data_IF_997453968439
#
_entry.id   IF_997453968439
#
_cell.length_a   1.000
_cell.length_b   1.000
_cell.length_c   1.000
_cell.angle_alpha   90.00
_cell.angle_beta   90.00
_cell.angle_gamma   90.00
#
_symmetry.space_group_name_H-M   'P 1'
#
loop_
_entity.id
_entity.type
_entity.pdbx_description
1 polymer ?
#
# COMPACT_ATOMS: atom_id res chain seq x y z
N UNK A 1 19.78 29.91 23.55
CA UNK A 1 18.70 29.96 22.47
C UNK A 1 18.20 28.57 22.44
N UNK A 2 17.24 28.40 22.49
CA UNK A 2 16.73 26.39 22.18
C UNK A 2 16.61 25.94 21.08
N UNK A 3 16.93 25.05 20.29
CA UNK A 3 17.17 25.03 19.07
C UNK A 3 15.80 25.06 18.36
N UNK A 4 14.77 24.53 19.05
CA UNK A 4 13.47 24.76 18.05
C UNK A 4 13.16 25.98 18.23
N UNK A 5 13.55 27.26 18.45
CA UNK A 5 13.61 28.97 18.14
C UNK A 5 14.36 29.39 17.81
N UNK A 6 15.76 28.53 17.08
CA UNK A 6 16.86 29.04 15.63
C UNK A 6 17.03 28.72 14.73
N UNK A 7 15.78 27.59 14.43
CA UNK A 7 15.32 26.91 13.03
C UNK A 7 13.81 27.60 12.62
N UNK A 8 13.68 27.76 11.56
CA UNK A 8 12.76 28.10 10.81
C UNK A 8 11.95 27.23 10.67
N UNK A 9 10.32 27.84 10.64
CA UNK A 9 9.14 26.70 10.62
C UNK A 9 9.16 26.26 8.95
N UNK A 10 9.33 25.18 8.68
CA UNK A 10 8.98 24.61 7.64
C UNK A 10 8.22 23.50 7.14
N UNK A 11 7.52 23.80 5.89
CA UNK A 11 6.83 22.36 5.82
C UNK A 11 5.08 23.10 6.43
N UNK A 12 4.17 21.75 5.64
CA UNK A 12 2.65 21.58 6.14
C UNK A 12 2.14 20.65 6.28
N UNK A 13 1.06 20.12 7.33
CA UNK A 13 0.84 18.95 7.18
C UNK A 13 -0.17 18.50 6.01
N UNK A 14 -0.30 17.45 5.42
CA UNK A 14 -0.93 17.25 4.21
C UNK A 14 -2.54 16.59 4.92
N UNK A 15 -3.73 16.54 4.46
CA UNK A 15 -4.62 16.04 5.06
C UNK A 15 -5.32 14.74 4.37
N UNK A 16 -4.57 14.73 3.11
CA UNK A 16 -4.92 13.46 2.61
C UNK A 16 -3.81 11.92 2.67
N UNK A 17 -2.74 12.75 3.24
CA UNK A 17 -1.58 11.92 3.58
C UNK A 17 -2.30 10.91 4.61
N UNK A 18 -3.10 11.24 5.41
CA UNK A 18 -3.61 10.38 6.39
C UNK A 18 -4.71 9.30 6.23
N UNK A 19 -5.06 9.17 5.01
CA UNK A 19 -6.41 8.29 3.93
C UNK A 19 -5.55 7.60 2.73
N UNK A 20 -4.01 7.43 2.56
CA UNK A 20 -3.56 6.97 1.94
C UNK A 20 -2.69 6.20 2.35
N UNK A 21 -2.87 4.74 2.35
CA UNK A 21 -2.16 3.49 3.12
C UNK A 21 -1.02 2.97 2.28
N UNK A 22 -0.18 2.45 2.47
CA UNK A 22 1.23 1.77 1.83
C UNK A 22 0.50 -0.14 2.20
N UNK A 23 0.66 -0.72 1.64
CA UNK A 23 0.34 -2.12 2.26
C UNK A 23 2.10 -2.96 1.08
N UNK A 24 2.58 -3.55 2.16
CA UNK A 24 3.26 -4.42 1.67
C UNK A 24 3.11 -5.65 0.56
N UNK A 25 4.16 -6.15 0.23
CA UNK A 25 3.77 -7.92 -0.61
C UNK A 25 3.99 -8.81 0.48
N UNK A 26 4.76 -8.77 1.41
CA UNK A 26 4.74 -9.86 2.45
C UNK A 26 3.62 -9.57 3.48
N UNK A 27 3.04 -8.47 3.67
CA UNK A 27 1.45 -8.93 4.42
C UNK A 27 0.65 -9.10 3.41
N UNK A 28 0.54 -9.27 2.21
CA UNK A 28 -0.17 -9.68 0.72
C UNK A 28 -0.57 -10.84 0.64
N UNK A 29 0.96 -11.61 0.93
CA UNK A 29 1.16 -12.93 0.72
C UNK A 29 0.64 -14.00 1.42
N UNK A 30 0.16 -13.59 3.22
CA UNK A 30 -0.39 -13.63 4.19
C UNK A 30 -2.04 -13.74 3.69
N UNK A 31 -2.31 -13.55 3.02
CA UNK A 31 -3.98 -13.39 2.94
C UNK A 31 -4.34 -14.68 1.88
N UNK A 32 -5.26 -15.80 2.60
CA UNK A 32 -5.86 -16.76 1.40
C UNK A 32 -6.75 -15.98 0.41
N UNK A 33 -6.60 -15.07 0.00
CA UNK A 33 -7.74 -14.35 -1.20
C UNK A 33 -6.69 -14.26 -2.17
N UNK A 34 -7.31 -14.41 -3.39
CA UNK A 34 -6.16 -14.06 -4.91
C UNK A 34 -6.73 -13.33 -5.45
N UNK A 35 -7.96 -12.26 -4.91
CA UNK A 35 -8.33 -10.85 -5.23
C UNK A 35 -8.30 -10.16 -4.05
N UNK A 36 -7.32 -8.97 -4.76
CA UNK A 36 -7.55 -8.01 -3.60
C UNK A 36 -7.67 -6.55 -3.66
N UNK A 37 -9.05 -6.30 -3.35
CA UNK A 37 -9.55 -5.02 -3.53
C UNK A 37 -9.40 -4.03 -2.31
N UNK A 38 -9.69 -2.92 -1.78
CA UNK A 38 -9.53 -1.99 -0.67
C UNK A 38 -10.63 -3.10 0.35
N UNK A 39 -11.59 -3.09 0.07
CA UNK A 39 -12.27 -4.08 1.36
C UNK A 39 -11.79 -4.84 1.51
N UNK A 40 -11.21 -5.80 1.19
CA UNK A 40 -10.41 -7.00 1.54
C UNK A 40 -9.03 -6.69 2.46
N UNK A 41 -8.31 -5.59 2.33
CA UNK A 41 -7.47 -4.96 3.05
C UNK A 41 -7.92 -4.60 3.89
N UNK A 42 -8.53 -3.87 4.31
CA UNK A 42 -9.81 -3.37 5.36
C UNK A 42 -10.34 -4.41 6.51
N UNK A 43 -10.71 -6.01 5.39
CA UNK A 43 -11.36 -6.96 6.60
C UNK A 43 -10.40 -7.56 6.93
N UNK A 44 -8.78 -7.39 6.28
CA UNK A 44 -7.22 -8.41 6.78
C UNK A 44 -6.96 -7.46 7.93
N UNK A 45 -7.58 -6.11 8.06
CA UNK A 45 -7.15 -4.67 9.04
C UNK A 45 -5.48 -4.80 8.81
N UNK A 46 -5.48 -4.52 7.25
CA UNK A 46 -3.79 -4.09 6.67
C UNK A 46 -3.81 -2.74 6.94
N UNK A 47 -5.45 -2.26 6.48
CA UNK A 47 -5.51 -0.91 5.69
C UNK A 47 -6.58 -0.16 7.10
N UNK A 48 -6.40 1.16 7.45
CA UNK A 48 -7.52 1.72 8.13
C UNK A 48 -9.05 1.70 7.29
N UNK A 49 -10.13 1.73 8.06
CA UNK A 49 -11.28 1.91 7.56
C UNK A 49 -11.58 3.02 7.13
N UNK A 50 -10.46 4.30 7.29
CA UNK A 50 -10.88 5.39 6.58
C UNK A 50 -10.22 5.93 5.42
N UNK A 51 -9.42 4.68 4.80
CA UNK A 51 -8.17 5.21 4.19
C UNK A 51 -8.95 5.03 2.69
N UNK A 52 -8.79 5.98 1.59
CA UNK A 52 -9.54 5.85 0.53
C UNK A 52 -8.65 5.52 -0.40
N UNK A 53 -7.44 5.17 -0.42
CA UNK A 53 -6.84 4.62 -1.73
C UNK A 53 -5.41 3.92 -0.59
N UNK A 54 -5.11 2.56 -1.61
CA UNK A 54 -3.46 1.81 -1.05
C UNK A 54 -2.93 1.67 -2.51
N UNK A 55 -1.76 1.96 -1.74
CA UNK A 55 -0.57 1.63 -2.47
C UNK A 55 0.55 0.58 -2.49
N UNK A 56 0.46 -0.36 -2.73
CA UNK A 56 1.16 -1.80 -2.77
C UNK A 56 2.72 -1.55 -3.36
N UNK A 57 3.62 -1.99 -2.17
CA UNK A 57 5.42 -1.49 -2.41
C UNK A 57 5.75 -2.56 -2.27
N UNK A 58 7.07 -2.91 -2.97
CA UNK A 58 7.63 -4.16 -3.38
C UNK A 58 8.79 -4.03 -2.20
N UNK A 59 8.33 -5.28 -0.97
CA UNK A 59 8.54 -5.47 0.11
C UNK A 59 8.29 -6.80 0.70
N UNK A 60 9.07 -7.89 0.25
CA UNK A 60 8.92 -9.52 0.43
C UNK A 60 8.98 -9.87 -1.17
N UNK A 61 8.33 -11.38 -1.08
CA UNK A 61 8.40 -11.98 -2.24
C UNK A 61 7.20 -12.59 -2.33
N UNK A 62 6.31 -13.08 -3.61
CA UNK A 62 4.97 -13.22 -3.77
C UNK A 62 5.83 -14.51 -5.10
N UNK A 63 4.91 -15.42 -4.64
CA UNK A 63 4.93 -16.71 -5.09
C UNK A 63 3.17 -17.29 -5.67
N UNK A 64 2.38 -16.55 -5.30
CA UNK A 64 0.94 -17.09 -5.53
C UNK A 64 0.17 -15.93 -6.74
N UNK A 65 -0.41 -16.29 -7.95
CA UNK A 65 -1.07 -15.41 -8.67
C UNK A 65 -1.92 -14.42 -7.69
N UNK A 66 -2.08 -13.24 -7.40
CA UNK A 66 -2.92 -12.43 -7.24
C UNK A 66 -3.52 -11.25 -8.28
N UNK A 67 -4.40 -10.69 -8.31
CA UNK A 67 -5.39 -9.98 -8.43
C UNK A 67 -5.33 -8.63 -8.11
N UNK A 68 -4.97 -7.59 -8.40
CA UNK A 68 -5.41 -6.43 -7.69
C UNK A 68 -6.60 -5.56 -8.38
N UNK A 69 -7.23 -5.08 -7.60
CA UNK A 69 -8.73 -4.38 -8.49
C UNK A 69 -8.77 -3.32 -7.47
N UNK A 70 -8.56 -2.30 -8.55
CA UNK A 70 -8.31 -0.76 -8.48
C UNK A 70 -7.28 0.12 -7.11
N UNK A 71 -6.49 -0.63 -6.92
CA UNK A 71 -5.03 -1.04 -6.13
C UNK A 71 -3.95 -0.43 -6.64
N UNK A 72 -3.47 0.71 -6.26
CA UNK A 72 -1.93 0.83 -6.99
C UNK A 72 -0.70 0.53 -6.71
N UNK A 73 0.03 0.44 -7.85
CA UNK A 73 1.48 -0.66 -7.35
C UNK A 73 2.04 0.40 -7.67
N UNK A 74 3.42 0.00 -7.03
CA UNK A 74 4.97 0.33 -7.44
C UNK A 74 6.06 -0.24 -8.61
N UNK A 75 5.95 0.63 -9.33
CA UNK A 75 6.78 -0.28 -10.75
C UNK A 75 7.40 -1.85 -10.29
N UNK A 76 8.47 -1.56 -9.11
CA UNK A 76 8.84 -3.15 -8.33
C UNK A 76 7.86 -3.85 -8.27
N UNK A 77 6.63 -3.83 -7.39
CA UNK A 77 5.88 -4.48 -7.46
C UNK A 77 4.79 -5.18 -8.20
N UNK A 78 4.38 -4.18 -9.60
CA UNK A 78 3.80 -4.57 -10.40
C UNK A 78 4.35 -5.75 -11.06
N UNK A 79 5.98 -5.43 -11.46
CA UNK A 79 6.64 -6.52 -12.11
C UNK A 79 6.65 -7.92 -11.14
N UNK A 80 6.96 -8.01 -9.88
CA UNK A 80 6.78 -9.21 -9.08
C UNK A 80 5.71 -10.02 -8.86
N UNK A 81 4.47 -9.20 -8.74
CA UNK A 81 2.79 -9.31 -9.06
C UNK A 81 3.29 -10.06 -10.41
N UNK A 82 3.43 -9.47 -11.55
CA UNK A 82 3.50 -10.30 -12.83
C UNK A 82 3.52 -10.87 -13.59
N UNK A 83 5.32 -11.44 -12.58
CA UNK A 83 6.29 -12.60 -12.61
C UNK A 83 5.40 -13.67 -11.42
N UNK A 84 4.80 -13.52 -11.00
CA UNK A 84 3.72 -14.15 -10.56
C UNK A 84 2.73 -14.88 -11.28
N UNK A 85 2.60 -14.34 -12.25
CA UNK A 85 1.47 -14.85 -13.29
C UNK A 85 0.07 -13.76 -12.60
N UNK A 86 0.35 -13.05 -11.98
CA UNK A 86 -0.77 -11.97 -11.21
C UNK A 86 -1.07 -11.04 -12.20
N UNK A 87 -2.44 -10.33 -12.05
CA UNK A 87 -3.28 -9.25 -12.86
C UNK A 87 -3.55 -7.92 -12.19
N UNK A 88 -3.26 -6.67 -12.62
CA UNK A 88 -3.64 -5.34 -12.59
C UNK A 88 -4.63 -5.15 -13.35
N UNK A 89 -6.31 -5.24 -12.59
CA UNK A 89 -7.25 -4.47 -13.21
C UNK A 89 -7.61 -3.11 -12.67
N UNK A 90 -7.51 -2.54 -13.68
CA UNK A 90 -7.70 -1.02 -12.66
C UNK A 90 -9.56 -0.56 -12.52
#
# INVERSE_FOLDING_TARGET
MPLQRRLPKRGFKSMINARNAEVRLSDIARLPVDEIDLATLMQANLVSQHALSAKVVLSGEINRKLTLKGVRATAGARAAIEAAGGSLSE
#
